data_IF_538509431986
#
_entry.id   IF_538509431986
#
_cell.length_a   1.000
_cell.length_b   1.000
_cell.length_c   1.000
_cell.angle_alpha   90.00
_cell.angle_beta   90.00
_cell.angle_gamma   90.00
#
_symmetry.space_group_name_H-M   'P 1'
#
loop_
_entity.id
_entity.type
_entity.pdbx_description
1 polymer ?
#
# COMPACT_ATOMS: atom_id res chain seq x y z
N UNK A 1 -9.68 -15.96 -10.55
CA UNK A 1 -8.84 -15.55 -11.27
C UNK A 1 -7.93 -14.59 -10.98
N UNK A 2 -6.42 -14.23 -12.05
CA UNK A 2 -5.50 -13.76 -11.88
C UNK A 2 -5.50 -12.30 -11.35
N UNK A 3 -6.53 -11.35 -11.38
CA UNK A 3 -6.59 -9.59 -10.94
C UNK A 3 -7.08 -10.40 -9.09
N UNK A 4 -7.47 -11.55 -8.86
CA UNK A 4 -7.83 -11.13 -7.62
C UNK A 4 -6.45 -11.74 -6.60
N UNK A 5 -6.17 -12.66 -7.42
CA UNK A 5 -4.76 -12.77 -7.07
C UNK A 5 -3.81 -11.47 -6.84
N UNK A 6 -3.67 -10.70 -7.59
CA UNK A 6 -3.02 -9.27 -7.47
C UNK A 6 -3.67 -8.28 -6.76
N UNK A 7 -5.03 -8.60 -6.63
CA UNK A 7 -5.72 -7.31 -5.50
C UNK A 7 -5.19 -8.28 -4.12
N UNK A 8 -5.46 -9.31 -3.43
CA UNK A 8 -4.89 -10.14 -2.54
C UNK A 8 -3.09 -9.48 -2.07
N UNK A 9 -2.35 -9.66 -3.23
CA UNK A 9 -1.47 -9.26 -2.95
C UNK A 9 -0.71 -8.13 -2.65
N UNK A 10 -1.25 -7.07 -3.16
CA UNK A 10 -1.38 -5.39 -3.24
C UNK A 10 -2.14 -5.05 -1.91
N UNK A 11 -2.65 -5.97 -1.16
CA UNK A 11 -3.76 -5.46 0.20
C UNK A 11 -2.44 -5.96 1.04
N UNK A 12 -1.78 -6.79 1.30
CA UNK A 12 -1.20 -7.45 1.91
C UNK A 12 0.24 -6.82 1.86
N UNK A 13 0.45 -6.61 0.70
CA UNK A 13 1.74 -5.09 0.83
C UNK A 13 1.23 -3.91 1.19
N UNK A 14 0.21 -3.25 1.19
CA UNK A 14 -0.38 -2.29 1.95
C UNK A 14 -0.68 -2.38 3.34
N UNK A 15 -1.10 -3.55 4.05
CA UNK A 15 -0.50 -3.59 5.49
C UNK A 15 0.77 -3.29 5.60
N UNK A 16 1.62 -4.27 5.44
CA UNK A 16 3.37 -4.33 5.65
C UNK A 16 3.79 -2.95 5.41
N UNK A 17 2.81 -2.18 4.66
CA UNK A 17 3.38 -0.55 4.93
C UNK A 17 2.68 -0.28 5.29
N UNK A 18 1.66 -0.20 6.25
CA UNK A 18 0.97 0.53 7.33
C UNK A 18 1.44 0.12 8.51
N UNK A 19 1.86 -1.31 8.68
CA UNK A 19 2.72 -1.62 10.23
C UNK A 19 3.96 -1.07 9.94
N UNK A 20 4.64 -0.93 8.54
CA UNK A 20 5.88 -0.27 9.15
C UNK A 20 6.13 1.37 8.94
N UNK A 21 4.96 1.94 8.88
CA UNK A 21 5.17 3.47 9.25
C UNK A 21 4.40 3.59 10.48
N UNK A 22 3.70 2.95 10.90
CA UNK A 22 3.12 2.84 12.67
C UNK A 22 4.14 1.97 13.18
N UNK A 23 5.00 1.32 12.90
CA UNK A 23 6.50 1.13 13.43
C UNK A 23 7.21 1.99 13.69
N UNK A 24 7.55 3.07 12.34
CA UNK A 24 8.50 3.95 12.61
C UNK A 24 7.51 5.14 13.32
N UNK A 25 6.50 5.03 13.11
CA UNK A 25 6.00 6.79 13.65
C UNK A 25 6.38 6.36 15.64
N UNK A 26 6.60 4.96 16.10
CA UNK A 26 6.91 4.53 17.40
C UNK A 26 7.74 5.02 18.25
N UNK A 27 9.08 5.03 17.17
CA UNK A 27 10.32 5.60 17.06
C UNK A 27 10.58 6.84 17.09
N UNK A 28 11.12 7.62 18.29
CA UNK A 28 11.00 9.22 18.14
C UNK A 28 11.87 9.80 17.43
N UNK A 29 13.26 8.70 17.08
CA UNK A 29 14.28 9.14 15.88
C UNK A 29 14.75 8.56 14.52
N UNK A 30 12.44 8.56 13.82
CA UNK A 30 12.55 8.16 13.03
C UNK A 30 12.53 9.42 11.92
N UNK A 31 13.44 8.71 11.04
CA UNK A 31 13.47 9.29 9.51
C UNK A 31 11.97 10.14 9.00
N UNK A 32 11.40 11.30 9.43
CA UNK A 32 10.29 11.76 8.87
C UNK A 32 10.50 11.36 7.21
N UNK A 33 11.56 11.20 6.57
CA UNK A 33 11.78 11.06 5.27
C UNK A 33 11.44 9.67 4.60
N UNK A 34 11.90 9.00 5.69
CA UNK A 34 11.49 7.65 5.39
C UNK A 34 9.82 7.59 5.40
N UNK A 35 9.07 7.99 6.48
CA UNK A 35 7.64 8.07 6.13
C UNK A 35 6.80 8.73 5.41
N UNK A 36 7.24 9.91 5.02
CA UNK A 36 6.72 10.12 3.31
C UNK A 36 7.05 9.32 2.32
N UNK A 37 8.16 8.81 2.27
CA UNK A 37 8.15 7.69 1.20
C UNK A 37 7.26 6.48 1.40
N UNK A 38 7.28 5.80 2.55
CA UNK A 38 6.55 5.07 2.61
C UNK A 38 4.90 5.09 2.25
N UNK A 39 4.71 6.89 2.53
CA UNK A 39 3.01 7.19 2.26
C UNK A 39 3.09 7.31 0.92
N UNK A 40 3.91 7.75 0.29
CA UNK A 40 3.86 7.90 -1.49
C UNK A 40 3.72 6.53 -2.02
N UNK A 41 4.59 5.45 -1.43
CA UNK A 41 4.40 4.19 -1.56
C UNK A 41 2.72 3.74 -1.31
N UNK A 42 2.74 3.14 -0.48
CA UNK A 42 0.89 3.65 -0.11
C UNK A 42 0.00 4.13 -0.91
N UNK A 43 -0.17 5.24 -1.36
CA UNK A 43 -1.04 6.65 -2.36
C UNK A 43 -0.85 5.40 -3.73
N UNK A 44 0.42 5.02 -4.31
CA UNK A 44 0.57 4.10 -5.54
C UNK A 44 -0.26 3.00 -5.43
N UNK A 45 -0.07 2.33 -4.17
CA UNK A 45 -0.50 1.16 -4.06
C UNK A 45 -2.25 1.26 -4.36
N UNK A 46 -2.51 2.40 -3.71
CA UNK A 46 -4.16 2.48 -3.38
C UNK A 46 -4.42 3.20 -4.90
N UNK A 47 -3.67 3.79 -5.77
CA UNK A 47 -4.28 4.17 -7.15
C UNK A 47 -4.56 2.66 -7.77
N UNK A 48 -3.54 2.06 -8.05
CA UNK A 48 -3.08 0.66 -8.47
C UNK A 48 -4.20 -0.41 -8.15
N UNK A 49 -4.70 -0.69 -6.97
CA UNK A 49 -6.06 -1.05 -6.61
C UNK A 49 -7.23 -0.47 -7.00
N UNK A 50 -7.39 0.56 -7.36
CA UNK A 50 -8.44 1.33 -7.57
C UNK A 50 -8.25 1.00 -9.32
N UNK A 51 -7.23 1.11 -9.69
CA UNK A 51 -7.05 0.91 -11.58
C UNK A 51 -7.80 -0.36 -11.75
N UNK A 52 -7.16 -1.28 -10.81
CA UNK A 52 -7.31 -3.05 -10.54
C UNK A 52 -8.83 -3.28 -10.72
N UNK A 53 -9.47 -2.72 -9.97
CA UNK A 53 -10.99 -2.80 -9.36
C UNK A 53 -11.82 -2.52 -10.30
N UNK A 54 -11.61 -1.67 -10.76
CA UNK A 54 -12.13 -0.69 -12.32
C UNK A 54 -12.13 -1.27 -13.49
N UNK A 55 -10.73 -2.01 -13.60
CA UNK A 55 -10.94 -3.10 -14.35
C UNK A 55 -11.67 -4.25 -14.29
N UNK A 56 -11.45 -4.55 -13.49
CA UNK A 56 -12.26 -6.05 -12.84
C UNK A 56 -13.79 -5.80 -13.03
N UNK A 57 -14.28 -4.97 -12.16
CA UNK A 57 -15.77 -4.15 -12.58
C UNK A 57 -16.47 -4.07 -13.84
N UNK A 58 -15.30 -4.08 -14.83
CA UNK A 58 -15.77 -3.73 -16.56
C UNK A 58 -15.82 -5.21 -17.08
N UNK A 59 -15.42 -6.10 -16.58
CA UNK A 59 -15.40 -7.82 -17.08
C UNK A 59 -16.67 -8.45 -16.62
#
# INVERSE_FOLDING_TARGET
MAIESRLRELDSRHRDLEARIEDAKKHPSVDWTQISELKRVKLKLKEELETLRRRDRRH
#
